data_IF_713109600030
#
_entry.id   IF_713109600030
#
_cell.length_a   1.000
_cell.length_b   1.000
_cell.length_c   1.000
_cell.angle_alpha   90.00
_cell.angle_beta   90.00
_cell.angle_gamma   90.00
#
_symmetry.space_group_name_H-M   'P 1'
#
loop_
_entity.id
_entity.type
_entity.pdbx_description
1 polymer ?
#
# COMPACT_ATOMS: atom_id res chain seq x y z
N UNK A 1 0.22 7.76 5.45
CA UNK A 1 1.42 6.71 5.97
C UNK A 1 1.23 5.40 4.97
N UNK A 2 2.55 5.19 4.63
CA UNK A 2 2.84 3.80 3.72
C UNK A 2 3.70 3.08 5.08
N UNK A 3 2.99 1.50 5.10
CA UNK A 3 3.96 0.92 6.15
C UNK A 3 4.58 -0.57 5.38
N UNK A 4 5.67 -0.59 5.03
CA UNK A 4 6.30 -1.53 4.33
C UNK A 4 6.61 -2.65 4.79
N UNK A 5 6.81 -4.02 4.23
CA UNK A 5 6.61 -5.03 4.56
C UNK A 5 7.22 -5.69 3.37
N UNK A 6 8.23 -7.17 4.38
CA UNK A 6 8.63 -8.30 3.29
C UNK A 6 7.76 -9.13 2.86
N UNK A 7 7.95 -9.88 2.07
CA UNK A 7 7.17 -11.24 1.49
C UNK A 7 6.96 -11.92 2.84
N UNK A 8 7.43 -12.01 4.04
CA UNK A 8 7.36 -12.70 4.79
C UNK A 8 6.91 -12.03 5.95
N UNK A 9 6.34 -11.16 5.50
CA UNK A 9 5.53 -9.56 6.21
C UNK A 9 5.79 -9.30 8.00
N UNK A 10 7.57 -9.29 7.59
CA UNK A 10 8.10 -8.76 8.37
C UNK A 10 8.15 -7.17 7.91
N UNK A 11 8.05 -6.23 9.41
CA UNK A 11 8.04 -4.88 8.98
C UNK A 11 9.74 -4.23 8.51
N UNK A 12 9.76 -3.47 7.68
CA UNK A 12 10.90 -2.67 7.02
C UNK A 12 11.12 -1.31 7.48
N UNK A 13 9.98 -0.63 6.65
CA UNK A 13 10.02 0.81 7.34
C UNK A 13 9.12 1.43 7.42
N UNK A 14 8.55 2.93 7.28
CA UNK A 14 7.70 3.35 7.03
C UNK A 14 7.92 5.03 6.43
N UNK A 15 6.99 5.80 5.53
CA UNK A 15 7.15 6.83 5.14
C UNK A 15 5.97 7.52 4.99
N UNK A 16 5.48 8.75 5.06
CA UNK A 16 4.63 9.86 4.67
C UNK A 16 4.87 9.89 3.46
N UNK A 17 3.83 9.71 2.41
CA UNK A 17 3.47 10.01 0.96
C UNK A 17 2.94 11.75 0.88
N UNK A 18 3.47 12.46 0.56
CA UNK A 18 2.70 13.82 0.16
C UNK A 18 2.25 13.64 -1.11
N UNK A 19 1.43 14.95 -2.04
CA UNK A 19 0.98 14.98 -3.17
C UNK A 19 2.47 15.05 -3.94
N UNK A 20 2.05 14.60 -5.37
CA UNK A 20 3.63 14.45 -6.13
C UNK A 20 4.20 12.72 -5.87
N UNK A 21 4.50 12.27 -4.74
CA UNK A 21 4.76 11.27 -4.39
C UNK A 21 4.33 10.15 -5.37
N UNK A 22 5.18 9.10 -5.41
CA UNK A 22 4.79 7.79 -6.41
C UNK A 22 5.50 6.75 -5.22
N UNK A 23 4.85 6.09 -5.10
CA UNK A 23 5.73 5.07 -4.45
C UNK A 23 5.23 3.57 -5.33
N UNK A 24 6.10 2.52 -5.87
CA UNK A 24 6.24 1.70 -6.65
C UNK A 24 6.17 0.33 -5.86
N UNK A 25 5.63 -0.71 -5.51
CA UNK A 25 5.69 -1.90 -4.92
C UNK A 25 6.15 -3.19 -6.01
N UNK A 26 7.03 -3.62 -6.53
CA UNK A 26 7.37 -4.26 -7.00
C UNK A 26 6.86 -5.73 -6.34
N UNK A 27 7.79 -5.79 -5.01
CA UNK A 27 7.03 -7.35 -4.35
C UNK A 27 7.33 -6.70 -2.80
N UNK A 28 6.60 -8.04 -1.96
CA UNK A 28 6.15 -7.67 -0.58
C UNK A 28 4.98 -7.23 -0.65
N UNK A 29 4.63 -6.34 0.81
CA UNK A 29 3.33 -5.83 0.85
C UNK A 29 3.26 -4.46 1.92
N UNK A 30 2.53 -3.83 1.33
CA UNK A 30 1.87 -2.54 1.63
C UNK A 30 1.13 -2.34 3.18
N UNK A 31 0.90 -1.76 3.94
CA UNK A 31 0.08 -0.90 4.67
C UNK A 31 -0.39 0.23 4.67
N UNK A 32 -1.64 1.32 4.36
CA UNK A 32 -1.82 2.41 4.81
C UNK A 32 -1.93 2.70 5.86
N UNK A 33 -1.92 3.94 6.79
CA UNK A 33 -2.86 4.52 7.19
C UNK A 33 -2.94 6.27 6.75
N UNK A 34 -4.65 6.54 6.44
CA UNK A 34 -4.83 8.17 6.38
C UNK A 34 -4.46 9.12 7.54
N UNK A 35 -3.72 10.32 7.51
CA UNK A 35 -3.62 11.11 8.35
C UNK A 35 -4.35 12.16 8.15
N UNK A 36 -5.08 12.62 7.32
CA UNK A 36 -4.64 13.43 6.52
C UNK A 36 -5.94 13.94 5.72
N UNK A 37 -6.70 14.60 5.06
CA UNK A 37 -7.94 14.60 4.17
C UNK A 37 -6.88 14.40 2.76
N UNK A 38 -7.23 13.14 2.20
CA UNK A 38 -6.28 13.07 0.88
C UNK A 38 -6.97 12.02 -0.50
N UNK A 39 -6.83 12.49 -1.27
CA UNK A 39 -7.61 11.80 -2.77
C UNK A 39 -5.73 11.07 -3.26
N UNK A 40 -6.12 9.82 -3.27
CA UNK A 40 -5.04 8.62 -4.25
C UNK A 40 -5.21 8.09 -4.78
N UNK A 41 -4.34 7.57 -5.55
CA UNK A 41 -4.85 6.46 -7.11
C UNK A 41 -3.68 5.34 -6.34
N UNK A 42 -4.53 4.63 -6.66
CA UNK A 42 -3.94 2.74 -6.14
C UNK A 42 -3.99 1.96 -7.53
N UNK A 43 -3.22 1.83 -8.34
CA UNK A 43 -2.93 1.11 -9.79
C UNK A 43 -2.57 -0.65 -9.11
N UNK A 44 -3.31 -1.05 -9.12
CA UNK A 44 -3.27 -2.62 -9.11
C UNK A 44 -3.14 -3.83 -10.62
N UNK A 45 -2.05 -4.62 -10.83
CA UNK A 45 -1.95 -5.76 -11.82
C UNK A 45 -2.84 -6.91 -11.41
N UNK A 46 -3.56 -7.59 -12.43
CA UNK A 46 -4.57 -8.86 -12.36
C UNK A 46 -5.87 -8.37 -11.71
N UNK A 47 -6.45 -9.32 -11.90
CA UNK A 47 -8.04 -9.69 -11.71
C UNK A 47 -8.27 -9.63 -9.74
N UNK A 48 -9.05 -8.60 -9.12
CA UNK A 48 -9.14 -9.10 -8.10
C UNK A 48 -9.67 -10.50 -7.86
N UNK A 49 -9.15 -11.32 -7.16
CA UNK A 49 -10.00 -12.57 -7.21
C UNK A 49 -10.75 -12.06 -5.11
N UNK A 50 -11.88 -11.40 -5.66
CA UNK A 50 -12.90 -11.20 -4.49
C UNK A 50 -13.19 -12.52 -3.85
N UNK A 51 -12.72 -12.97 -3.00
CA UNK A 51 -13.92 -14.12 -2.16
C UNK A 51 -14.13 -13.46 -0.79
N UNK A 52 -14.80 -12.95 -1.68
CA UNK A 52 -16.07 -12.30 -0.49
C UNK A 52 -16.49 -13.58 0.50
N UNK A 53 -15.90 -14.04 1.41
CA UNK A 53 -16.78 -14.75 2.43
C UNK A 53 -17.27 -13.71 3.25
N UNK A 54 -18.56 -14.02 3.75
CA UNK A 54 -19.40 -12.82 4.25
C UNK A 54 -18.45 -13.33 5.59
#
# INVERSE_FOLDING_TARGET
MVKLYTADRKFLTSRVLCAGDVNLLASGGHGFEVIDDVSFIEVKQGASRRTHNR
#
